data_IF_966061021636
#
_entry.id   IF_966061021636
#
_cell.length_a   1.000
_cell.length_b   1.000
_cell.length_c   1.000
_cell.angle_alpha   90.00
_cell.angle_beta   90.00
_cell.angle_gamma   90.00
#
_symmetry.space_group_name_H-M   'P 1'
#
loop_
_entity.id
_entity.type
_entity.pdbx_description
1 polymer ?
#
# COMPACT_ATOMS: atom_id res chain seq x y z
N UNK A 1 7.00 -1.48 0.15
CA UNK A 1 7.00 -0.14 -0.41
C UNK A 1 6.47 0.51 -1.53
N UNK A 2 5.71 1.33 -1.16
CA UNK A 2 4.87 2.07 -2.37
C UNK A 2 5.74 3.39 -2.60
N UNK A 3 5.71 3.75 -3.90
CA UNK A 3 6.46 5.07 -4.49
C UNK A 3 5.75 5.84 -5.42
N UNK A 4 5.86 6.84 -5.45
CA UNK A 4 5.66 8.40 -6.35
C UNK A 4 5.73 7.72 -7.95
N UNK A 5 4.36 8.41 -8.80
CA UNK A 5 4.25 7.80 -9.99
C UNK A 5 5.86 8.58 -10.55
N UNK A 6 5.76 10.04 -9.97
CA UNK A 6 7.37 10.19 -10.99
C UNK A 6 8.74 9.55 -10.92
N UNK A 7 8.73 8.90 -9.59
CA UNK A 7 10.36 7.96 -9.55
C UNK A 7 9.93 6.43 -9.68
N UNK A 8 8.72 5.82 -9.98
CA UNK A 8 8.57 4.79 -10.92
C UNK A 8 9.09 4.53 -11.94
N UNK A 9 7.89 6.02 -13.06
CA UNK A 9 8.72 6.22 -14.36
C UNK A 9 10.20 6.39 -14.19
N UNK A 10 11.20 7.24 -13.49
CA UNK A 10 12.47 7.84 -13.52
C UNK A 10 12.89 6.05 -13.31
N UNK A 11 12.18 5.35 -12.52
CA UNK A 11 12.92 3.13 -12.48
C UNK A 11 12.94 3.07 -14.16
N UNK A 12 11.75 2.71 -14.18
CA UNK A 12 10.77 2.02 -15.20
C UNK A 12 11.95 2.95 -17.01
N UNK A 13 12.41 4.15 -16.87
CA UNK A 13 12.99 4.16 -17.89
C UNK A 13 14.46 4.04 -18.22
N UNK A 14 15.07 3.47 -16.90
CA UNK A 14 16.68 2.45 -16.84
C UNK A 14 16.30 1.53 -17.27
N UNK A 15 15.26 0.87 -17.72
CA UNK A 15 15.19 -0.42 -17.83
C UNK A 15 14.10 -0.56 -19.50
N UNK A 16 14.37 0.98 -19.85
CA UNK A 16 13.94 0.84 -21.64
C UNK A 16 12.36 1.50 -21.35
N UNK A 17 11.72 0.90 -20.81
CA UNK A 17 10.41 1.41 -20.28
C UNK A 17 9.70 2.80 -21.08
N UNK A 18 9.03 2.82 -22.23
CA UNK A 18 8.80 4.40 -22.76
C UNK A 18 7.86 5.40 -21.75
N UNK A 19 8.59 6.16 -21.32
CA UNK A 19 7.48 7.26 -20.24
C UNK A 19 7.50 8.51 -20.86
N UNK A 20 6.44 9.07 -20.68
CA UNK A 20 6.64 10.62 -20.84
C UNK A 20 7.71 11.31 -20.28
N UNK A 21 8.24 12.59 -20.64
CA UNK A 21 9.33 13.90 -20.39
C UNK A 21 8.38 14.13 -19.35
N UNK A 22 8.81 13.97 -18.04
CA UNK A 22 8.34 14.82 -16.42
C UNK A 22 9.79 15.32 -15.81
N UNK A 23 8.96 16.37 -14.82
CA UNK A 23 10.03 16.72 -14.02
C UNK A 23 9.06 17.29 -13.11
N UNK A 24 9.45 16.49 -11.68
CA UNK A 24 9.09 17.21 -10.90
C UNK A 24 9.49 18.41 -9.88
N UNK A 25 8.05 19.14 -9.32
CA UNK A 25 8.75 20.09 -8.29
C UNK A 25 7.82 20.12 -7.09
N UNK A 26 8.31 20.79 -6.71
CA UNK A 26 7.66 21.01 -4.79
C UNK A 26 7.57 22.46 -3.97
N UNK A 27 7.78 23.49 -5.41
CA UNK A 27 7.36 24.96 -5.14
C UNK A 27 6.78 24.87 -6.75
N UNK A 28 5.98 26.28 -6.56
CA UNK A 28 5.29 26.69 -7.70
C UNK A 28 6.27 27.64 -8.67
N UNK A 29 7.32 27.84 -7.93
CA UNK A 29 8.60 28.36 -9.11
C UNK A 29 8.99 27.37 -9.95
N UNK A 30 10.05 26.19 -8.92
CA UNK A 30 10.24 25.12 -10.06
C UNK A 30 8.66 24.55 -10.78
N UNK A 31 7.51 24.27 -10.45
CA UNK A 31 6.88 23.96 -11.00
C UNK A 31 6.43 24.86 -12.94
N UNK A 32 6.67 26.24 -12.49
CA UNK A 32 6.64 27.24 -13.95
C UNK A 32 8.46 26.89 -14.75
N UNK A 33 9.63 26.73 -14.09
CA UNK A 33 10.76 26.60 -14.65
C UNK A 33 10.84 25.20 -15.56
N UNK A 34 10.31 24.24 -14.84
CA UNK A 34 9.71 22.79 -15.64
C UNK A 34 9.05 23.33 -16.51
N UNK A 35 7.66 23.75 -16.63
CA UNK A 35 6.89 24.04 -17.59
C UNK A 35 7.68 24.34 -18.82
N UNK A 36 8.62 25.69 -18.38
CA UNK A 36 9.34 26.22 -19.47
C UNK A 36 10.38 25.52 -20.40
N UNK A 37 10.96 24.71 -19.41
CA UNK A 37 11.63 23.86 -20.14
C UNK A 37 11.25 22.84 -20.86
N UNK A 38 10.29 22.24 -20.50
CA UNK A 38 9.42 21.33 -21.25
C UNK A 38 8.65 21.93 -22.71
N UNK A 39 7.78 23.14 -22.77
CA UNK A 39 7.36 23.89 -23.75
C UNK A 39 8.66 24.19 -24.72
N UNK A 40 10.25 24.31 -24.16
CA UNK A 40 11.11 24.35 -25.34
C UNK A 40 11.65 22.81 -26.00
N UNK A 41 11.30 21.91 -25.39
CA UNK A 41 11.72 20.32 -25.68
C UNK A 41 10.95 19.73 -26.50
N UNK A 42 9.67 20.32 -26.64
CA UNK A 42 8.00 19.41 -27.09
C UNK A 42 7.81 20.92 -27.93
N UNK A 43 7.07 19.77 -29.17
CA UNK A 43 6.00 20.21 -29.67
C UNK A 43 4.57 20.07 -29.18
N UNK A 44 4.60 19.80 -28.04
CA UNK A 44 3.20 20.01 -27.54
C UNK A 44 2.93 21.22 -27.33
N UNK A 45 1.21 22.43 -27.68
CA UNK A 45 1.17 23.18 -26.61
C UNK A 45 0.58 23.18 -25.49
N UNK A 46 0.78 22.05 -24.61
CA UNK A 46 0.02 21.94 -23.36
C UNK A 46 1.12 20.79 -22.68
N UNK A 47 0.92 21.28 -21.50
CA UNK A 47 1.83 20.40 -20.39
C UNK A 47 0.62 20.24 -19.21
N UNK A 48 0.69 18.78 -18.31
CA UNK A 48 0.18 18.14 -17.37
C UNK A 48 0.90 18.35 -16.20
N UNK A 49 -0.14 18.87 -15.50
CA UNK A 49 0.71 19.31 -14.17
C UNK A 49 -0.66 18.19 -12.98
N UNK A 50 0.27 17.26 -12.22
CA UNK A 50 -0.01 16.06 -12.04
C UNK A 50 0.52 15.99 -10.35
N UNK A 51 -0.34 16.14 -9.27
CA UNK A 51 -0.55 15.92 -7.90
C UNK A 51 0.41 14.47 -7.78
N UNK A 52 1.23 14.50 -6.71
CA UNK A 52 1.88 13.28 -6.55
C UNK A 52 1.62 12.80 -4.73
N UNK A 53 1.02 11.50 -4.62
CA UNK A 53 0.03 11.39 -3.86
C UNK A 53 -0.02 9.94 -4.31
N UNK A 54 -0.06 8.87 -3.30
CA UNK A 54 -0.07 7.70 -2.91
C UNK A 54 -1.62 7.06 -3.20
N UNK A 55 -1.61 7.28 -4.10
CA UNK A 55 -3.59 6.93 -4.29
C UNK A 55 -3.74 7.15 -6.07
N UNK A 56 -4.58 6.24 -6.11
CA UNK A 56 -5.11 6.42 -7.45
C UNK A 56 -6.51 7.19 -7.52
N UNK A 57 -6.86 7.54 -8.67
CA UNK A 57 -8.29 8.33 -8.79
C UNK A 57 -8.15 9.83 -8.66
N UNK A 58 -6.47 10.23 -9.30
CA UNK A 58 -6.10 11.61 -8.72
C UNK A 58 -7.02 12.84 -9.74
N UNK A 59 -7.15 11.91 -11.15
CA UNK A 59 -7.40 12.53 -12.14
C UNK A 59 -8.93 13.35 -11.95
N UNK A 60 -9.94 12.29 -11.45
CA UNK A 60 -11.35 12.77 -10.98
C UNK A 60 -11.75 13.78 -9.61
N UNK A 61 -10.38 13.56 -9.00
CA UNK A 61 -10.29 14.19 -7.48
C UNK A 61 -10.07 15.83 -8.05
N UNK A 62 -9.43 15.76 -9.50
CA UNK A 62 -8.54 16.95 -9.54
C UNK A 62 -7.79 17.57 -9.36
N UNK A 63 -6.80 16.29 -9.44
CA UNK A 63 -5.09 16.79 -9.05
C UNK A 63 -4.23 15.76 -9.80
N UNK A 64 -4.95 16.41 -11.27
CA UNK A 64 -4.24 16.60 -12.47
C UNK A 64 -4.90 17.46 -13.73
N UNK A 65 -4.12 18.54 -13.91
CA UNK A 65 -4.95 19.74 -14.81
C UNK A 65 -3.93 20.09 -16.16
N UNK A 66 -4.66 20.57 -17.20
CA UNK A 66 -3.71 20.83 -18.66
C UNK A 66 -3.50 22.21 -17.93
N UNK A 67 -2.31 22.91 -18.98
CA UNK A 67 -1.70 24.20 -18.64
C UNK A 67 -0.99 24.02 -20.28
N UNK A 68 -1.39 25.59 -20.53
CA UNK A 68 -0.96 26.04 -21.95
C UNK A 68 0.44 26.90 -21.64
N UNK A 69 0.64 27.21 -20.66
CA UNK A 69 1.70 28.24 -20.47
C UNK A 69 2.48 28.33 -19.01
N UNK A 70 3.63 28.57 -18.90
CA UNK A 70 4.07 29.01 -17.57
C UNK A 70 3.52 29.25 -16.49
N UNK A 71 3.39 30.36 -17.09
CA UNK A 71 1.82 31.07 -15.49
C UNK A 71 0.90 30.22 -15.04
N UNK A 72 0.22 29.33 -16.48
CA UNK A 72 -0.99 28.93 -15.74
C UNK A 72 -0.43 27.78 -14.91
N UNK A 73 0.76 27.10 -15.14
CA UNK A 73 1.40 25.93 -14.79
C UNK A 73 1.42 26.49 -13.20
N UNK A 74 2.71 27.81 -13.06
CA UNK A 74 2.62 28.37 -11.60
C UNK A 74 1.24 28.41 -10.80
N UNK A 75 0.39 29.12 -11.60
CA UNK A 75 -1.13 29.60 -10.70
C UNK A 75 -1.86 28.36 -10.42
N UNK A 76 -1.42 26.88 -10.84
CA UNK A 76 -2.49 25.80 -11.20
C UNK A 76 -1.48 24.78 -9.54
N UNK A 77 -0.24 25.07 -9.65
CA UNK A 77 0.76 24.89 -8.59
C UNK A 77 0.46 25.17 -7.07
N UNK A 78 0.22 26.45 -7.22
CA UNK A 78 -0.25 27.66 -6.08
C UNK A 78 -1.28 26.91 -5.49
N UNK A 79 -2.58 26.70 -6.27
CA UNK A 79 -3.69 26.00 -5.77
C UNK A 79 -3.13 24.76 -5.33
N UNK A 80 -2.57 23.77 -6.17
CA UNK A 80 -2.55 22.01 -6.01
C UNK A 80 -1.32 22.31 -4.47
N UNK A 81 -0.24 22.57 -4.52
CA UNK A 81 0.67 22.68 -3.36
C UNK A 81 -0.10 22.79 -1.94
N UNK A 82 0.01 22.01 -1.13
CA UNK A 82 -0.78 22.34 0.69
C UNK A 82 -2.32 21.94 0.43
N UNK A 83 -2.90 21.57 -0.84
CA UNK A 83 -4.13 20.75 -0.63
C UNK A 83 -4.30 19.64 -0.01
N UNK A 84 -5.33 19.62 0.12
CA UNK A 84 -5.85 18.21 0.41
C UNK A 84 -6.62 17.31 -1.00
N UNK A 85 -5.88 16.62 -1.36
CA UNK A 85 -6.91 15.67 -2.29
C UNK A 85 -7.48 14.60 -2.05
N UNK A 86 -8.58 14.20 -1.79
CA UNK A 86 -9.66 13.70 -1.70
C UNK A 86 -9.65 12.56 -2.48
N UNK A 87 -9.31 11.36 -2.49
CA UNK A 87 -9.86 10.15 -3.37
C UNK A 87 -10.95 8.75 -3.10
N UNK A 88 -11.01 8.11 -3.87
CA UNK A 88 -11.73 6.40 -3.12
C UNK A 88 -11.09 5.79 -2.77
N UNK A 89 -9.36 6.31 -3.17
CA UNK A 89 -8.65 5.12 -2.17
C UNK A 89 -7.60 6.11 -0.95
N UNK A 90 -8.28 7.51 -0.79
CA UNK A 90 -7.01 8.03 0.42
C UNK A 90 -8.26 8.27 1.31
N UNK A 91 -9.54 7.41 1.29
CA UNK A 91 -11.21 7.89 2.41
C UNK A 91 -11.01 9.26 2.27
N UNK A 92 -12.00 9.57 3.37
CA UNK A 92 -12.90 10.75 3.61
C UNK A 92 -11.35 12.35 3.94
N UNK A 93 -11.09 11.82 5.01
CA UNK A 93 -8.92 12.68 5.41
C UNK A 93 -8.78 13.33 4.05
N UNK A 94 -8.53 12.61 2.99
CA UNK A 94 -7.50 12.69 1.95
C UNK A 94 -5.90 12.70 2.16
N UNK A 95 -5.33 13.06 1.42
CA UNK A 95 -3.55 13.22 1.04
C UNK A 95 -3.26 14.40 0.90
N UNK A 96 -2.64 15.29 1.34
CA UNK A 96 -1.77 16.51 1.26
C UNK A 96 -1.07 16.02 -0.23
N UNK A 97 -0.91 17.33 -1.13
CA UNK A 97 -0.13 17.54 -1.86
C UNK A 97 1.07 18.03 -1.65
N UNK A 98 2.10 17.28 -1.40
CA UNK A 98 3.40 18.03 -1.56
C UNK A 98 4.27 18.09 -2.66
N UNK A 99 4.14 17.45 -3.62
CA UNK A 99 5.37 18.10 -4.55
C UNK A 99 4.09 17.43 -6.11
N UNK A 100 4.48 18.21 -7.40
CA UNK A 100 4.00 18.11 -8.76
C UNK A 100 4.95 17.05 -9.30
N UNK A 101 4.45 16.44 -10.34
CA UNK A 101 4.47 16.38 -11.64
C UNK A 101 4.50 17.42 -12.88
N UNK A 102 5.52 17.68 -13.62
CA UNK A 102 5.05 18.42 -14.90
C UNK A 102 5.67 17.75 -15.99
N UNK A 103 4.10 17.52 -16.76
CA UNK A 103 4.70 16.28 -17.53
C UNK A 103 4.30 16.73 -19.00
N UNK A 104 4.94 16.05 -20.53
CA UNK A 104 4.96 16.55 -21.78
C UNK A 104 3.33 16.29 -21.85
N UNK A 105 2.45 17.24 -22.39
CA UNK A 105 1.12 16.81 -23.01
C UNK A 105 1.21 15.68 -24.50
N UNK A 106 0.33 14.87 -24.77
CA UNK A 106 0.09 13.86 -25.65
C UNK A 106 -1.27 14.13 -26.58
N UNK A 107 -1.42 13.77 -27.52
CA UNK A 107 -2.36 13.59 -28.66
C UNK A 107 -2.56 11.97 -28.31
N UNK A 108 -3.53 11.56 -26.98
CA UNK A 108 -4.03 10.16 -26.36
C UNK A 108 -5.12 9.66 -28.20
N UNK A 109 -4.69 8.82 -28.38
CA UNK A 109 -5.34 8.32 -29.29
C UNK A 109 -6.30 6.65 -28.87
N UNK A 110 -5.52 6.05 -27.86
CA UNK A 110 -6.00 4.45 -27.42
C UNK A 110 -5.42 4.57 -25.60
N UNK A 111 -5.60 3.83 -25.13
CA UNK A 111 -5.64 4.35 -23.43
C UNK A 111 -6.03 2.38 -23.32
N UNK A 112 -5.33 1.85 -22.52
CA UNK A 112 -5.19 0.06 -22.19
C UNK A 112 -4.52 0.55 -20.52
N UNK A 113 -4.70 -1.31 -20.06
CA UNK A 113 -4.46 -1.23 -19.04
C UNK A 113 -3.35 -2.47 -19.00
N UNK A 114 -1.99 -2.25 -18.98
CA UNK A 114 -1.06 -3.06 -18.45
C UNK A 114 -0.89 -3.55 -16.96
N UNK A 115 -0.98 -4.27 -16.42
CA UNK A 115 -0.42 -4.58 -14.81
C UNK A 115 0.43 -6.27 -14.80
N UNK A 116 1.34 -6.29 -14.17
CA UNK A 116 1.98 -7.29 -13.45
C UNK A 116 2.20 -7.40 -12.09
N UNK A 117 1.95 -8.57 -11.62
CA UNK A 117 1.56 -9.05 -9.99
C UNK A 117 2.12 -10.15 -9.65
N UNK A 118 2.00 -11.01 -8.40
CA UNK A 118 2.07 -12.31 -8.29
C UNK A 118 0.66 -12.84 -8.09
N UNK A 119 0.50 -13.76 -8.58
CA UNK A 119 -0.88 -14.80 -8.19
C UNK A 119 -0.22 -15.94 -7.73
N UNK A 120 -1.12 -15.76 -6.03
CA UNK A 120 -0.70 -16.63 -5.20
C UNK A 120 -1.24 -18.53 -5.60
N UNK A 121 -2.25 -18.55 -6.27
CA UNK A 121 -3.27 -19.17 -6.06
C UNK A 121 -2.00 -20.44 -7.36
N UNK A 122 -1.32 -19.73 -8.24
CA UNK A 122 -1.20 -20.51 -8.92
C UNK A 122 0.69 -20.33 -8.45
N UNK A 123 0.91 -19.60 -7.67
CA UNK A 123 2.56 -19.38 -7.53
C UNK A 123 3.09 -18.99 -8.60
N UNK A 124 2.50 -18.14 -9.43
CA UNK A 124 3.59 -17.41 -10.85
C UNK A 124 2.82 -15.90 -10.84
N UNK A 125 4.06 -15.14 -11.42
CA UNK A 125 3.69 -14.22 -12.08
C UNK A 125 2.62 -14.17 -13.10
N UNK A 126 1.65 -13.32 -12.73
CA UNK A 126 0.70 -12.79 -14.07
C UNK A 126 0.49 -11.32 -14.58
N UNK A 127 0.52 -11.31 -15.98
CA UNK A 127 0.58 -10.19 -16.99
C UNK A 127 -0.66 -9.87 -17.48
N UNK A 128 -1.68 -8.58 -16.65
CA UNK A 128 -2.42 -8.91 -17.27
C UNK A 128 -2.99 -8.05 -18.35
N UNK A 129 -3.61 -7.49 -19.03
CA UNK A 129 -3.78 -6.33 -20.37
C UNK A 129 -5.59 -6.60 -20.46
N UNK A 130 -5.53 -5.29 -21.23
CA UNK A 130 -7.11 -4.98 -21.06
C UNK A 130 -7.32 -3.72 -22.43
N UNK A 131 -8.29 -3.73 -22.85
CA UNK A 131 -8.64 -2.83 -23.40
C UNK A 131 -9.91 -1.43 -22.99
N UNK A 132 -9.74 -1.75 -22.01
CA UNK A 132 -10.12 -0.63 -21.25
C UNK A 132 -9.33 -0.46 -20.29
N UNK A 133 -8.25 1.19 -20.53
CA UNK A 133 -7.66 1.65 -19.84
C UNK A 133 -8.38 2.92 -19.06
N UNK A 134 -7.44 3.72 -17.67
CA UNK A 134 -7.90 5.07 -17.16
C UNK A 134 -9.27 4.22 -16.53
N UNK A 135 -9.71 2.96 -16.23
CA UNK A 135 -10.29 2.48 -15.20
C UNK A 135 -9.85 2.00 -14.12
N UNK A 136 -10.98 1.38 -13.21
CA UNK A 136 -10.84 0.37 -12.25
C UNK A 136 -10.51 -1.01 -13.01
N UNK A 137 -9.40 -1.56 -12.73
CA UNK A 137 -9.50 -2.87 -13.42
C UNK A 137 -9.98 -4.24 -12.69
N UNK A 138 -10.28 -4.07 -11.51
CA UNK A 138 -11.47 -4.68 -10.49
C UNK A 138 -12.76 -4.47 -11.53
N UNK A 139 -13.11 -3.54 -11.74
CA UNK A 139 -14.82 -3.17 -12.56
C UNK A 139 -14.36 -4.35 -13.67
N UNK A 140 -13.33 -4.03 -14.52
CA UNK A 140 -13.44 -4.70 -15.97
C UNK A 140 -13.36 -6.08 -15.61
N UNK A 141 -12.47 -6.46 -14.63
CA UNK A 141 -12.66 -7.99 -14.32
C UNK A 141 -14.51 -8.88 -13.98
N UNK A 142 -15.03 -8.00 -13.16
CA UNK A 142 -16.54 -8.19 -12.74
C UNK A 142 -17.28 -8.23 -14.11
N UNK A 143 -17.45 -6.87 -14.76
CA UNK A 143 -18.66 -6.50 -15.75
C UNK A 143 -17.93 -6.94 -16.30
N UNK A 144 -16.87 -6.71 -17.51
CA UNK A 144 -16.65 -7.44 -18.82
C UNK A 144 -15.39 -8.40 -18.69
N UNK A 145 -14.95 -9.18 -17.89
CA UNK A 145 -14.03 -10.12 -17.89
C UNK A 145 -13.68 -10.57 -19.45
N UNK A 146 -13.92 -10.89 -20.59
CA UNK A 146 -13.66 -10.80 -22.07
C UNK A 146 -12.47 -9.47 -22.93
N UNK A 147 -12.60 -8.85 -21.82
CA UNK A 147 -11.52 -7.48 -22.13
C UNK A 147 -10.68 -7.39 -21.50
N UNK A 148 -10.13 -8.62 -20.43
CA UNK A 148 -9.12 -8.57 -19.66
C UNK A 148 -8.65 -10.34 -19.63
N UNK A 149 -7.17 -9.98 -20.28
CA UNK A 149 -6.44 -11.30 -20.44
C UNK A 149 -5.24 -11.16 -19.49
N UNK A 150 -5.23 -12.64 -19.23
CA UNK A 150 -4.61 -12.81 -17.99
C UNK A 150 -3.21 -13.72 -18.45
N UNK A 151 -2.16 -13.53 -18.19
CA UNK A 151 -0.93 -14.72 -19.05
C UNK A 151 -0.28 -14.99 -17.66
N UNK A 152 -0.34 -16.36 -17.52
CA UNK A 152 0.53 -16.81 -15.98
C UNK A 152 1.84 -16.86 -16.84
N UNK A 153 2.95 -16.18 -15.95
CA UNK A 153 4.37 -16.47 -16.76
C UNK A 153 4.86 -17.31 -15.35
N UNK A 154 6.13 -18.16 -16.17
CA UNK A 154 6.43 -19.31 -15.61
C UNK A 154 7.57 -18.70 -14.44
N UNK A 155 8.07 -18.88 -13.52
CA UNK A 155 8.71 -18.57 -12.63
C UNK A 155 10.36 -18.55 -12.56
N UNK A 156 10.33 -19.75 -14.01
CA UNK A 156 11.78 -20.68 -14.12
C UNK A 156 11.87 -19.87 -15.44
N UNK A 157 11.53 -19.72 -16.44
CA UNK A 157 11.44 -19.10 -17.81
C UNK A 157 11.34 -17.79 -18.02
N UNK A 158 10.58 -16.83 -17.03
CA UNK A 158 10.01 -15.61 -17.14
C UNK A 158 9.62 -15.79 -18.24
N UNK A 159 9.18 -14.31 -18.44
CA UNK A 159 8.30 -13.63 -19.61
C UNK A 159 9.01 -14.25 -21.53
N UNK A 160 7.81 -15.19 -22.01
CA UNK A 160 8.25 -15.72 -23.03
C UNK A 160 8.09 -14.20 -24.25
N UNK A 161 8.88 -14.50 -25.09
CA UNK A 161 8.37 -13.81 -26.18
C UNK A 161 7.18 -13.56 -26.90
N UNK A 162 6.87 -15.26 -27.04
CA UNK A 162 5.35 -15.39 -27.55
C UNK A 162 4.05 -14.86 -26.71
N UNK A 163 4.18 -14.93 -25.45
CA UNK A 163 3.74 -14.68 -24.33
C UNK A 163 3.12 -12.67 -24.48
N UNK A 164 4.51 -11.80 -24.54
CA UNK A 164 4.47 -10.53 -24.97
C UNK A 164 4.01 -10.16 -26.21
N UNK A 165 3.99 -11.25 -27.61
CA UNK A 165 3.25 -11.04 -28.24
C UNK A 165 1.86 -11.24 -28.28
N UNK A 166 1.49 -12.10 -27.72
CA UNK A 166 -0.25 -12.56 -27.61
C UNK A 166 -0.83 -11.42 -26.79
N UNK A 167 -0.14 -10.82 -25.71
CA UNK A 167 -0.64 -9.30 -25.49
C UNK A 167 -0.90 -8.19 -26.09
N UNK A 168 0.41 -8.02 -26.48
CA UNK A 168 0.36 -6.91 -28.22
C UNK A 168 -0.98 -7.50 -29.15
N UNK A 169 -1.09 -8.10 -29.41
CA UNK A 169 -2.59 -8.80 -29.97
C UNK A 169 -3.94 -8.59 -29.47
N UNK A 170 -4.29 -8.76 -28.53
CA UNK A 170 -4.85 -8.74 -27.47
C UNK A 170 -5.52 -7.42 -27.85
N UNK A 171 -4.50 -6.83 -26.79
CA UNK A 171 -5.30 -4.89 -27.61
C UNK A 171 -4.75 -4.44 -29.04
N UNK A 172 -5.01 -5.18 -29.31
CA UNK A 172 -5.22 -4.54 -30.87
C UNK A 172 -4.20 -4.12 -31.67
N UNK A 173 -2.73 -3.84 -31.48
CA UNK A 173 -1.60 -3.37 -31.79
C UNK A 173 -1.36 -3.56 -32.88
N UNK A 174 -0.79 -2.90 -34.13
CA UNK A 174 -0.54 -3.24 -35.05
C UNK A 174 0.72 -2.62 -35.70
N UNK A 175 1.64 -3.06 -36.66
CA UNK A 175 2.54 -2.46 -37.59
C UNK A 175 3.78 -2.23 -36.47
N UNK A 176 4.05 -0.70 -36.38
CA UNK A 176 5.21 -0.24 -35.93
C UNK A 176 4.61 -0.58 -34.21
N UNK A 177 3.86 0.12 -33.76
CA UNK A 177 2.91 -0.26 -32.60
C UNK A 177 2.63 -1.91 -31.77
N UNK A 178 2.52 -2.87 -32.58
CA UNK A 178 2.93 -3.79 -32.21
C UNK A 178 4.32 -4.12 -31.78
N UNK A 179 5.34 -3.89 -32.75
CA UNK A 179 6.79 -4.30 -32.35
C UNK A 179 7.11 -3.03 -31.26
N UNK A 180 6.64 -2.05 -30.83
CA UNK A 180 7.29 -1.09 -29.81
C UNK A 180 6.22 -2.10 -28.40
N UNK A 181 5.48 -2.01 -28.56
CA UNK A 181 4.31 -3.24 -27.42
C UNK A 181 5.00 -4.11 -26.74
N UNK A 182 5.27 -5.05 -27.86
CA UNK A 182 5.96 -6.17 -27.47
C UNK A 182 7.09 -5.57 -26.56
N UNK A 183 8.17 -4.88 -27.23
CA UNK A 183 9.18 -4.47 -26.19
C UNK A 183 9.06 -3.73 -24.52
N UNK A 184 7.73 -2.48 -25.39
CA UNK A 184 7.63 -2.30 -24.19
C UNK A 184 7.26 -3.40 -22.72
N UNK A 185 6.70 -4.73 -23.25
CA UNK A 185 6.16 -5.29 -22.18
C UNK A 185 7.18 -6.38 -21.74
N UNK A 186 8.06 -6.46 -22.37
CA UNK A 186 9.42 -6.86 -22.15
C UNK A 186 9.99 -6.07 -21.23
N UNK A 187 10.55 -5.44 -21.31
CA UNK A 187 10.89 -4.29 -20.50
C UNK A 187 10.72 -4.02 -19.34
N UNK A 188 8.97 -3.80 -19.03
CA UNK A 188 8.52 -3.68 -18.42
C UNK A 188 8.42 -5.11 -16.87
N UNK A 189 8.49 -6.21 -17.77
CA UNK A 189 8.11 -7.44 -17.09
C UNK A 189 10.07 -7.43 -16.64
N UNK A 190 10.94 -7.56 -17.43
CA UNK A 190 12.44 -7.35 -16.92
C UNK A 190 12.22 -5.85 -15.45
N UNK A 191 12.23 -4.91 -15.36
CA UNK A 191 11.39 -3.75 -14.64
C UNK A 191 11.04 -4.61 -13.61
N UNK A 192 9.63 -5.19 -13.48
CA UNK A 192 9.12 -6.05 -12.81
C UNK A 192 10.07 -7.22 -11.52
N UNK A 193 10.79 -7.41 -12.38
CA UNK A 193 11.46 -9.06 -11.47
C UNK A 193 12.99 -8.67 -11.41
N UNK A 194 13.48 -7.41 -11.60
CA UNK A 194 14.81 -7.14 -11.24
C UNK A 194 14.89 -6.15 -10.63
N UNK A 195 13.75 -5.56 -10.08
CA UNK A 195 13.66 -4.76 -8.83
C UNK A 195 12.95 -5.41 -7.71
N UNK A 196 12.35 -6.71 -8.17
CA UNK A 196 11.60 -7.04 -6.66
C UNK A 196 10.51 -5.84 -6.44
N UNK A 197 9.53 -6.36 -7.66
CA UNK A 197 8.59 -5.21 -7.27
C UNK A 197 7.36 -6.50 -7.35
N UNK A 198 6.68 -5.78 -5.92
CA UNK A 198 5.26 -6.88 -5.86
C UNK A 198 3.97 -6.98 -6.61
N UNK A 199 4.30 -5.37 -7.16
CA UNK A 199 2.99 -4.64 -8.30
C UNK A 199 3.61 -3.97 -9.38
N UNK A 200 3.64 -4.08 -10.55
CA UNK A 200 3.88 -2.90 -11.30
C UNK A 200 2.08 -2.53 -12.41
N UNK A 201 1.80 -1.35 -11.97
CA UNK A 201 0.90 -1.14 -12.93
C UNK A 201 1.12 -0.02 -13.76
N UNK A 202 0.88 -0.13 -15.33
CA UNK A 202 0.13 1.08 -15.90
C UNK A 202 -1.28 1.30 -16.42
N UNK A 203 -1.41 2.20 -15.74
CA UNK A 203 -2.80 2.96 -16.10
C UNK A 203 -3.35 3.95 -16.36
N UNK A 204 -3.10 4.49 -17.31
CA UNK A 204 -3.48 3.89 -18.73
C UNK A 204 -1.73 3.82 -19.12
N UNK A 205 -1.38 2.60 -20.36
CA UNK A 205 -0.71 2.23 -21.14
C UNK A 205 -1.23 2.99 -22.34
N UNK A 206 -0.75 4.02 -23.05
CA UNK A 206 -1.53 5.21 -24.20
C UNK A 206 -0.27 4.81 -25.57
N UNK A 207 -1.65 4.72 -26.54
CA UNK A 207 -1.29 5.00 -28.43
C UNK A 207 -1.25 6.54 -28.06
N UNK A 208 -0.15 6.90 -28.81
CA UNK A 208 -0.35 8.64 -29.46
C UNK A 208 -0.39 8.43 -30.31
N UNK A 209 -1.41 9.70 -31.09
CA UNK A 209 -1.74 9.72 -32.66
C UNK A 209 -0.19 9.21 -33.55
N UNK A 210 0.87 10.01 -33.08
CA UNK A 210 2.07 10.01 -33.49
C UNK A 210 2.83 8.42 -33.27
N UNK A 211 1.72 7.13 -32.91
CA UNK A 211 2.01 5.99 -32.85
C UNK A 211 3.37 5.38 -31.66
N UNK A 212 3.51 6.69 -30.54
CA UNK A 212 4.26 6.12 -29.91
C UNK A 212 3.29 5.26 -28.74
N UNK A 213 3.86 4.43 -28.22
CA UNK A 213 3.11 3.71 -26.71
C UNK A 213 4.30 4.14 -25.72
N UNK A 214 3.74 4.35 -24.25
CA UNK A 214 4.03 5.31 -23.57
C UNK A 214 3.17 4.50 -22.17
N UNK A 215 3.69 4.25 -20.98
CA UNK A 215 3.21 4.73 -19.60
C UNK A 215 2.63 5.67 -19.36
N UNK A 216 1.61 6.50 -19.46
CA UNK A 216 0.85 7.69 -18.96
C UNK A 216 0.69 8.23 -17.53
N UNK A 217 0.63 6.85 -16.59
CA UNK A 217 0.86 6.45 -15.47
C UNK A 217 1.21 5.29 -15.07
N UNK A 218 1.98 5.48 -13.58
CA UNK A 218 2.46 3.88 -13.47
C UNK A 218 2.79 4.18 -11.46
N UNK A 219 2.30 2.99 -11.36
CA UNK A 219 2.09 2.38 -9.79
C UNK A 219 3.26 1.29 -10.00
N UNK A 220 4.16 1.35 -8.79
CA UNK A 220 5.14 0.12 -8.46
C UNK A 220 5.21 0.19 -7.05
N UNK A 221 4.65 -0.89 -6.47
CA UNK A 221 5.02 -1.27 -5.02
C UNK A 221 6.35 -2.70 -4.99
N UNK A 222 6.94 -2.10 -4.39
CA UNK A 222 7.91 -3.03 -4.13
C UNK A 222 7.80 -4.09 -3.05
N UNK A 223 8.28 -5.50 -3.14
CA UNK A 223 8.37 -6.41 -1.73
C UNK A 223 9.38 -5.93 -0.95
N UNK A 224 8.74 -5.94 0.19
CA UNK A 224 9.29 -5.09 1.42
C UNK A 224 10.42 -6.40 1.91
N UNK A 225 10.63 -7.17 1.89
CA UNK A 225 11.05 -8.55 2.33
C UNK A 225 12.20 -8.32 0.97
N UNK A 226 12.68 -8.04 0.02
CA UNK A 226 13.22 -8.00 -0.86
C UNK A 226 14.22 -6.55 -1.10
N UNK A 227 13.78 -5.72 -0.19
CA UNK A 227 14.58 -4.34 0.02
C UNK A 227 15.87 -4.33 0.67
N UNK A 228 15.94 -4.99 1.10
CA UNK A 228 17.78 -5.31 2.03
C UNK A 228 18.41 -5.71 0.68
N UNK A 229 18.01 -6.00 -0.63
CA UNK A 229 19.08 -6.27 -1.98
C UNK A 229 19.11 -4.74 -2.70
N UNK A 230 18.04 -3.82 -2.03
CA UNK A 230 18.01 -2.76 -2.85
C UNK A 230 18.32 -1.40 -1.91
N UNK A 231 19.23 -1.28 -1.32
CA UNK A 231 19.95 -0.08 -0.55
C UNK A 231 19.42 1.27 -1.04
N UNK A 232 19.29 1.34 -2.70
CA UNK A 232 19.22 2.42 -3.58
C UNK A 232 17.85 3.28 -3.52
N UNK A 233 16.78 2.18 -3.18
CA UNK A 233 15.56 2.22 -3.03
C UNK A 233 14.89 3.02 -1.64
N UNK A 234 15.64 3.00 -0.55
CA UNK A 234 15.36 3.43 0.94
C UNK A 234 14.90 4.80 0.39
N UNK A 235 15.83 5.72 -0.13
CA UNK A 235 15.66 7.38 -0.44
C UNK A 235 14.73 7.13 -0.93
N UNK A 236 13.77 6.30 -1.48
CA UNK A 236 12.38 6.44 -2.38
C UNK A 236 11.26 6.85 -1.66
N UNK A 237 11.30 6.20 -0.32
CA UNK A 237 10.15 5.45 0.86
C UNK A 237 10.15 7.09 1.22
N UNK A 238 8.70 7.64 1.28
CA UNK A 238 8.11 8.69 1.37
C UNK A 238 7.23 8.38 2.28
N UNK A 239 7.59 8.82 3.68
CA UNK A 239 7.09 8.26 5.25
C UNK A 239 5.76 9.10 5.60
N UNK A 240 5.56 10.63 4.91
CA UNK A 240 4.56 11.22 5.17
C UNK A 240 3.24 10.33 4.40
N UNK A 241 3.49 9.65 3.55
CA UNK A 241 2.39 9.36 3.17
C UNK A 241 1.71 7.56 3.15
N UNK A 242 2.77 7.39 4.33
CA UNK A 242 2.47 5.95 5.19
C UNK A 242 1.31 6.63 6.11
N UNK A 243 0.73 5.48 6.93
CA UNK A 243 -0.11 5.54 8.20
C UNK A 243 0.94 5.97 9.08
N UNK A 244 0.97 6.93 10.10
CA UNK A 244 1.79 7.26 11.61
C UNK A 244 1.67 6.35 12.31
N UNK A 245 1.41 5.33 12.39
CA UNK A 245 0.55 4.10 13.23
C UNK A 245 1.40 3.11 12.88
N UNK A 246 1.11 2.41 11.52
CA UNK A 246 2.41 1.74 10.33
C UNK A 246 3.64 2.04 10.59
N UNK A 247 3.81 3.28 10.69
CA UNK A 247 5.51 3.65 10.24
C UNK A 247 6.38 3.76 12.11
N UNK A 248 5.28 3.98 12.85
CA UNK A 248 5.84 4.05 14.53
C UNK A 248 6.26 2.41 14.59
N UNK A 249 5.05 1.31 14.38
CA UNK A 249 5.47 0.37 14.95
C UNK A 249 6.64 -0.65 13.98
N UNK A 250 7.25 -0.07 12.47
CA UNK A 250 7.75 -0.90 11.38
C UNK A 250 8.92 -0.30 12.33
N UNK A 251 9.84 1.15 12.88
CA UNK A 251 10.48 1.23 13.78
C UNK A 251 11.20 0.22 14.68
N UNK A 252 10.27 -0.44 15.72
CA UNK A 252 10.11 -2.00 16.48
C UNK A 252 10.11 -3.23 16.07
N UNK A 253 10.22 -2.86 14.78
CA UNK A 253 10.01 -4.40 14.24
C UNK A 253 8.66 -4.64 14.32
N UNK A 254 7.51 -4.36 14.51
CA UNK A 254 6.16 -5.15 14.91
C UNK A 254 5.82 -4.98 13.48
N UNK A 255 4.96 -6.10 13.41
CA UNK A 255 3.73 -6.12 11.95
C UNK A 255 2.25 -5.66 12.48
N UNK A 256 2.28 -3.67 12.35
CA UNK A 256 1.11 -3.35 12.39
C UNK A 256 0.41 -3.05 10.86
N UNK A 257 -1.13 -3.27 11.22
CA UNK A 257 -2.17 -2.80 9.96
C UNK A 257 -3.23 -2.03 10.73
N UNK A 258 -3.38 -0.96 10.45
CA UNK A 258 -4.19 0.29 11.08
C UNK A 258 -5.69 -0.52 10.55
N UNK A 259 -6.53 -0.54 10.88
CA UNK A 259 -7.98 -0.67 10.40
C UNK A 259 -9.83 -0.08 11.12
N UNK A 260 -10.35 0.04 10.45
CA UNK A 260 -11.29 1.54 11.02
C UNK A 260 -12.41 0.48 12.20
N UNK A 261 -11.55 -0.17 13.08
CA UNK A 261 -12.68 -1.03 14.41
C UNK A 261 -12.30 0.16 15.93
N UNK A 262 -13.26 -0.75 17.02
CA UNK A 262 -12.74 -0.17 18.35
C UNK A 262 -12.29 -0.95 18.86
N UNK A 263 -11.74 -2.31 18.82
CA UNK A 263 -11.54 -3.44 19.34
C UNK A 263 -9.60 -3.30 18.51
N UNK A 264 -8.88 -3.10 20.13
CA UNK A 264 -7.40 -3.19 19.47
C UNK A 264 -6.99 -4.66 19.72
N UNK A 265 -6.08 -5.05 18.69
CA UNK A 265 -5.75 -6.83 19.06
C UNK A 265 -4.26 -6.79 19.34
N UNK A 266 -3.79 -7.70 20.08
CA UNK A 266 -2.26 -8.01 19.79
C UNK A 266 -2.17 -9.64 20.01
N UNK A 267 -1.41 -10.14 18.98
CA UNK A 267 -1.15 -11.77 18.98
C UNK A 267 0.38 -11.88 18.89
N UNK A 268 0.67 -13.02 19.10
CA UNK A 268 1.81 -13.88 18.24
C UNK A 268 1.66 -14.92 17.46
N UNK A 269 1.39 -14.35 15.96
CA UNK A 269 1.39 -15.15 15.22
C UNK A 269 0.40 -14.14 13.92
N UNK A 270 0.48 -14.49 12.21
CA UNK A 270 -0.36 -14.29 11.57
C UNK A 270 -1.59 -14.95 11.68
N UNK A 271 -1.51 -16.30 11.85
CA UNK A 271 -3.00 -17.11 11.69
C UNK A 271 -3.57 -16.48 12.82
N UNK A 272 -3.03 -16.75 13.99
CA UNK A 272 -3.70 -16.08 15.04
C UNK A 272 -4.08 -14.99 15.18
N UNK A 273 -3.69 -14.34 14.99
CA UNK A 273 -4.33 -12.75 14.31
C UNK A 273 -5.16 -12.39 13.68
N UNK A 274 -5.63 -13.11 12.68
CA UNK A 274 -6.89 -13.17 11.87
C UNK A 274 -7.60 -13.98 12.32
N UNK A 275 -7.49 -15.27 13.31
CA UNK A 275 -8.91 -15.61 14.06
C UNK A 275 -9.24 -15.23 15.31
N UNK A 276 -8.41 -14.28 15.62
CA UNK A 276 -8.29 -13.54 16.63
C UNK A 276 -9.30 -12.30 16.44
N UNK A 277 -9.44 -11.57 15.24
CA UNK A 277 -9.64 -10.77 14.19
C UNK A 277 -11.59 -10.57 13.82
N UNK A 278 -11.82 -12.23 13.45
CA UNK A 278 -12.77 -13.24 13.52
C UNK A 278 -13.62 -13.09 14.89
N UNK A 279 -12.73 -13.58 16.04
CA UNK A 279 -13.48 -13.84 17.23
C UNK A 279 -13.86 -12.25 17.78
N UNK A 280 -12.92 -10.99 17.31
CA UNK A 280 -13.46 -9.72 18.07
C UNK A 280 -15.00 -9.43 17.17
N UNK A 281 -14.88 -9.90 15.65
CA UNK A 281 -16.31 -9.51 15.09
C UNK A 281 -17.33 -10.10 15.24
N UNK A 282 -17.24 -11.44 15.33
CA UNK A 282 -18.49 -12.55 16.22
C UNK A 282 -18.72 -11.88 17.64
N UNK A 283 -17.90 -11.19 18.55
CA UNK A 283 -18.57 -10.63 19.32
C UNK A 283 -18.77 -9.45 19.41
N UNK A 284 -19.55 -8.60 18.40
CA UNK A 284 -19.91 -7.64 17.81
C UNK A 284 -19.19 -6.40 17.64
N UNK A 285 -17.88 -6.76 18.53
CA UNK A 285 -16.85 -5.97 18.20
C UNK A 285 -16.62 -5.42 16.53
N UNK A 286 -15.40 -4.52 16.53
CA UNK A 286 -14.80 -4.72 15.15
C UNK A 286 -13.41 -4.26 15.56
N UNK A 287 -12.47 -5.36 14.83
CA UNK A 287 -10.83 -4.88 14.89
C UNK A 287 -10.37 -3.95 14.55
N UNK A 288 -9.84 -3.03 15.72
CA UNK A 288 -9.05 -1.52 15.17
C UNK A 288 -7.55 -1.75 14.57
N UNK A 289 -7.18 -2.87 14.39
CA UNK A 289 -5.67 -3.41 14.10
C UNK A 289 -5.58 -4.94 13.76
N UNK A 290 -4.55 -5.12 12.66
CA UNK A 290 -4.18 -6.53 12.63
C UNK A 290 -2.37 -5.92 13.70
N UNK A 291 -1.99 -6.32 14.39
CA UNK A 291 -0.58 -6.42 15.28
C UNK A 291 0.04 -7.83 15.66
N UNK A 292 1.23 -8.43 15.03
CA UNK A 292 1.41 -9.55 15.30
C UNK A 292 3.38 -9.31 15.95
N UNK A 293 3.17 -9.56 17.13
CA UNK A 293 4.40 -8.98 18.16
C UNK A 293 5.23 -10.12 17.62
N UNK A 294 5.16 -11.42 17.16
CA UNK A 294 6.10 -12.39 16.30
C UNK A 294 6.59 -13.71 17.77
N UNK A 295 7.31 -14.42 17.39
CA UNK A 295 7.78 -15.14 18.42
C UNK A 295 8.57 -15.28 19.42
N UNK A 296 9.29 -13.71 19.34
CA UNK A 296 10.17 -13.40 20.45
C UNK A 296 9.44 -12.21 21.38
N UNK A 297 8.55 -12.01 21.82
CA UNK A 297 7.76 -11.03 22.52
C UNK A 297 8.34 -10.84 23.99
N UNK A 298 9.09 -9.42 24.07
CA UNK A 298 9.80 -9.18 25.39
C UNK A 298 8.77 -7.74 25.48
N UNK A 299 9.20 -7.56 27.15
CA UNK A 299 8.54 -6.50 27.86
C UNK A 299 8.16 -5.28 26.80
N UNK A 300 9.20 -4.72 26.56
CA UNK A 300 9.59 -3.80 25.61
C UNK A 300 8.88 -3.70 24.16
N UNK A 301 8.72 -5.04 23.58
CA UNK A 301 8.08 -5.59 22.24
C UNK A 301 6.18 -4.95 22.80
N UNK A 302 6.03 -5.53 23.73
CA UNK A 302 4.38 -5.45 24.31
C UNK A 302 4.33 -3.82 24.36
N UNK A 303 5.42 -3.52 25.35
CA UNK A 303 5.12 -2.24 25.93
C UNK A 303 4.97 -1.03 24.70
N UNK A 304 5.69 -1.20 23.61
CA UNK A 304 5.19 -0.29 22.01
C UNK A 304 4.15 -0.90 21.81
N UNK A 305 3.82 -2.34 21.62
CA UNK A 305 2.60 -2.59 20.64
C UNK A 305 1.18 -2.17 21.62
N UNK A 306 1.24 -2.05 22.90
CA UNK A 306 0.24 -1.01 23.62
C UNK A 306 0.10 0.44 23.12
N UNK A 307 1.39 1.29 22.96
CA UNK A 307 1.35 2.32 22.92
C UNK A 307 1.18 2.55 21.43
N UNK A 308 1.28 1.89 20.34
CA UNK A 308 0.70 1.86 19.12
C UNK A 308 -0.63 1.57 18.71
N UNK A 309 -2.09 0.55 19.41
CA UNK A 309 -3.26 0.22 19.66
C UNK A 309 -3.42 1.86 20.48
N UNK A 310 -3.17 2.00 21.23
CA UNK A 310 -3.81 3.17 22.32
C UNK A 310 -3.18 4.33 21.28
N UNK A 311 -2.60 4.66 20.49
CA UNK A 311 -2.80 5.90 19.57
C UNK A 311 -3.60 6.40 18.35
N UNK A 312 -4.86 4.80 18.46
CA UNK A 312 -5.79 4.90 17.97
C UNK A 312 -6.86 5.63 18.77
N UNK A 313 -7.54 6.35 18.49
CA UNK A 313 -8.36 7.12 19.19
C UNK A 313 -9.92 6.63 19.66
N UNK A 314 -9.75 5.58 18.44
CA UNK A 314 -11.43 4.79 18.28
C UNK A 314 -11.18 3.47 19.17
N UNK A 315 -10.00 3.27 19.37
CA UNK A 315 -9.96 2.03 20.16
C UNK A 315 -10.64 2.07 21.65
N UNK A 316 -11.24 1.29 22.30
CA UNK A 316 -12.17 1.24 23.25
C UNK A 316 -11.90 -0.17 24.00
N UNK A 317 -11.44 -0.94 23.76
CA UNK A 317 -10.88 -2.47 24.40
C UNK A 317 -10.03 -2.71 23.73
N UNK A 318 -8.77 -3.56 24.36
CA UNK A 318 -7.96 -4.12 23.64
C UNK A 318 -8.15 -5.99 24.18
N UNK A 319 -7.95 -6.55 22.93
CA UNK A 319 -7.55 -7.85 23.44
C UNK A 319 -6.22 -8.58 22.54
N UNK A 320 -5.86 -9.10 24.06
CA UNK A 320 -4.28 -9.47 24.19
C UNK A 320 -4.24 -11.52 23.77
N UNK A 321 -3.82 -11.98 22.92
CA UNK A 321 -4.66 -13.36 22.27
C UNK A 321 -2.98 -14.02 22.37
N UNK A 322 -2.36 -14.76 23.16
CA UNK A 322 -1.14 -15.39 22.97
C UNK A 322 -0.95 -16.82 22.94
N UNK A 323 -0.67 -17.59 22.28
CA UNK A 323 -0.66 -19.12 22.26
C UNK A 323 1.06 -19.09 22.76
N UNK A 324 1.34 -19.66 24.31
CA UNK A 324 2.79 -19.63 24.15
C UNK A 324 3.17 -21.27 23.72
N UNK A 325 3.78 -21.09 22.98
CA UNK A 325 4.68 -22.43 22.34
C UNK A 325 6.14 -22.51 23.00
N UNK A 326 6.74 -21.88 22.36
CA UNK A 326 8.10 -20.93 22.17
C UNK A 326 8.31 -19.89 23.10
N UNK A 327 6.98 -18.88 23.21
CA UNK A 327 6.86 -18.23 23.99
C UNK A 327 6.43 -18.37 25.31
N UNK A 328 6.83 -18.22 26.36
CA UNK A 328 6.65 -18.35 27.63
C UNK A 328 5.27 -17.41 28.34
N UNK A 329 4.41 -17.79 28.66
CA UNK A 329 3.12 -16.65 29.11
C UNK A 329 3.20 -16.79 30.46
N UNK A 330 4.12 -16.72 31.03
CA UNK A 330 4.73 -15.70 32.64
C UNK A 330 5.22 -14.72 31.64
N UNK A 331 5.94 -14.74 30.96
CA UNK A 331 7.05 -13.48 30.50
C UNK A 331 6.18 -12.89 29.76
N UNK A 332 5.39 -12.93 29.10
CA UNK A 332 4.06 -12.34 28.75
C UNK A 332 3.76 -11.42 29.73
N UNK A 333 3.04 -11.83 30.45
CA UNK A 333 2.24 -11.99 31.53
C UNK A 333 3.10 -10.64 32.55
N UNK A 334 4.09 -10.87 32.67
CA UNK A 334 5.10 -9.67 32.87
C UNK A 334 4.81 -8.71 31.89
N UNK A 335 5.56 -8.59 30.95
CA UNK A 335 5.60 -7.18 30.39
C UNK A 335 3.89 -6.76 29.90
N UNK A 336 3.23 -7.34 30.02
CA UNK A 336 1.47 -6.95 29.87
C UNK A 336 1.38 -5.86 31.26
N UNK A 337 1.93 -6.54 32.52
CA UNK A 337 2.00 -5.86 33.63
C UNK A 337 2.48 -4.97 33.86
N UNK A 338 3.97 -4.77 33.15
CA UNK A 338 5.21 -3.34 32.93
C UNK A 338 4.33 -3.03 32.15
N UNK A 339 4.11 -3.20 30.97
CA UNK A 339 3.65 -1.93 29.96
C UNK A 339 2.16 -1.08 30.07
N UNK A 340 1.54 -1.90 31.04
CA UNK A 340 0.11 -1.38 31.60
C UNK A 340 0.55 -0.33 32.81
N UNK A 341 1.57 -0.98 33.49
CA UNK A 341 1.58 0.60 34.34
C UNK A 341 2.35 1.79 34.42
N UNK A 342 3.63 1.41 33.38
CA UNK A 342 4.12 2.26 32.66
C UNK A 342 3.50 3.56 32.05
N UNK A 343 2.16 2.77 30.96
CA UNK A 343 1.33 3.44 30.16
C UNK A 343 0.28 4.13 30.83
N UNK A 344 -0.32 3.64 32.10
CA UNK A 344 -1.49 3.81 32.48
C UNK A 344 -2.78 3.38 31.70
N UNK A 345 -3.04 2.55 31.90
CA UNK A 345 -4.02 2.42 30.58
C UNK A 345 -5.42 2.45 31.12
N UNK A 346 -6.05 3.09 30.38
CA UNK A 346 -7.51 3.68 30.44
C UNK A 346 -8.29 2.91 29.62
N UNK A 347 -8.15 2.08 29.03
CA UNK A 347 -8.70 1.01 28.34
C UNK A 347 -9.12 -0.34 28.87
N UNK A 348 -9.95 -1.04 29.19
CA UNK A 348 -10.09 -2.36 29.46
C UNK A 348 -9.12 -3.57 28.80
N UNK A 349 -8.01 -4.13 29.06
CA UNK A 349 -7.26 -5.16 28.70
C UNK A 349 -7.74 -6.40 28.93
N UNK A 350 -8.59 -7.20 28.03
CA UNK A 350 -9.01 -8.43 28.08
C UNK A 350 -7.30 -9.54 27.08
N UNK A 351 -6.72 -10.28 28.27
CA UNK A 351 -5.91 -10.77 28.14
C UNK A 351 -6.12 -12.82 28.45
N UNK A 352 -5.73 -13.06 27.14
CA UNK A 352 -5.67 -14.84 26.63
C UNK A 352 -4.31 -15.10 26.71
N UNK A 353 -4.04 -16.06 27.79
CA UNK A 353 -2.90 -16.69 27.27
C UNK A 353 -2.82 -18.23 27.43
N UNK A 354 -2.64 -19.05 26.45
CA UNK A 354 -2.84 -20.38 26.72
C UNK A 354 -1.11 -20.74 26.36
N UNK A 355 -0.86 -22.16 26.98
CA UNK A 355 0.28 -22.95 26.31
C UNK A 355 1.36 -22.89 27.98
N UNK A 356 2.60 -22.86 27.85
CA UNK A 356 3.70 -22.89 28.32
C UNK A 356 3.42 -21.63 29.53
N UNK A 357 3.20 -21.96 30.86
CA UNK A 357 3.60 -21.51 32.07
C UNK A 357 1.81 -20.70 32.19
N UNK A 358 1.14 -20.74 31.31
CA UNK A 358 -0.53 -20.16 31.15
C UNK A 358 -1.18 -19.92 32.36
N UNK A 359 -0.79 -20.82 33.70
CA UNK A 359 -1.85 -20.90 34.79
C UNK A 359 -0.96 -19.85 35.55
N UNK A 360 0.46 -19.62 35.69
CA UNK A 360 1.11 -19.44 36.46
C UNK A 360 1.01 -17.59 35.93
N UNK A 361 0.90 -17.40 34.65
CA UNK A 361 0.91 -16.04 33.93
C UNK A 361 -0.79 -15.72 34.44
N UNK A 362 -1.85 -16.31 34.51
CA UNK A 362 -2.98 -16.17 35.23
C UNK A 362 -3.10 -15.46 36.16
N UNK A 363 -2.37 -16.41 37.41
CA UNK A 363 -2.65 -15.78 38.79
C UNK A 363 -1.29 -14.36 38.63
N UNK A 364 -0.57 -14.28 37.65
CA UNK A 364 0.04 -12.80 37.80
C UNK A 364 -0.18 -11.47 37.35
N UNK A 365 -1.54 -11.51 36.54
CA UNK A 365 -2.21 -10.89 35.72
C UNK A 365 -3.86 -10.55 36.98
N UNK A 366 -4.02 -11.45 37.55
CA UNK A 366 -5.26 -11.63 38.41
C UNK A 366 -4.81 -10.49 40.00
N UNK A 367 -3.53 -11.20 40.40
CA UNK A 367 -2.56 -10.13 41.39
C UNK A 367 -1.73 -8.80 40.99
N UNK A 368 -2.24 -8.68 39.87
CA UNK A 368 -1.75 -7.64 39.14
C UNK A 368 -2.04 -6.19 39.80
N UNK A 369 -3.40 -6.43 40.87
CA UNK A 369 -4.13 -5.11 40.49
C UNK A 369 -4.58 -3.70 39.66
N UNK A 370 -4.19 -4.73 38.82
CA UNK A 370 -4.48 -3.38 37.14
C UNK A 370 -5.74 -3.72 36.56
N UNK A 371 -6.27 -3.22 36.22
CA UNK A 371 -7.64 -3.04 34.94
C UNK A 371 -7.17 -4.19 33.90
N UNK A 372 -6.97 -5.79 34.62
CA UNK A 372 -6.79 -6.34 33.33
C UNK A 372 -7.78 -7.59 33.66
N UNK A 373 -8.38 -7.87 32.56
CA UNK A 373 -9.43 -8.97 32.69
C UNK A 373 -8.86 -10.35 31.94
N UNK A 374 -8.19 -11.18 32.69
CA UNK A 374 -7.90 -12.71 32.37
C UNK A 374 -9.09 -13.07 31.55
N UNK A 375 -8.67 -14.13 30.76
CA UNK A 375 -9.05 -14.89 29.62
C UNK A 375 -9.23 -16.72 29.44
N UNK A 376 -10.32 -17.46 29.82
CA UNK A 376 -9.81 -18.86 29.64
C UNK A 376 -10.53 -19.03 28.18
N UNK A 377 -9.74 -19.73 27.20
CA UNK A 377 -10.32 -19.94 26.15
C UNK A 377 -10.77 -18.62 25.08
N UNK A 378 -11.49 -19.23 23.94
CA UNK A 378 -11.41 -18.43 22.65
C UNK A 378 -12.65 -17.35 23.41
N UNK A 379 -13.66 -18.58 23.79
CA UNK A 379 -15.14 -18.29 23.88
C UNK A 379 -15.23 -17.01 24.81
N UNK A 380 -14.52 -17.55 26.47
CA UNK A 380 -14.35 -16.67 27.30
C UNK A 380 -13.81 -15.38 27.05
N UNK A 381 -13.19 -15.06 26.31
CA UNK A 381 -12.10 -13.96 25.64
C UNK A 381 -13.40 -13.45 24.91
N UNK A 382 -14.16 -13.35 24.07
CA UNK A 382 -15.08 -13.06 23.24
C UNK A 382 -16.44 -12.22 24.20
N UNK A 383 -17.36 -13.36 24.94
CA UNK A 383 -17.62 -12.92 26.10
C UNK A 383 -17.06 -11.52 26.75
N UNK A 384 -16.06 -11.57 27.19
CA UNK A 384 -15.31 -10.61 27.98
C UNK A 384 -15.56 -8.96 27.24
N UNK A 385 -14.68 -9.32 25.97
CA UNK A 385 -14.63 -8.19 24.78
C UNK A 385 -16.07 -7.70 24.48
N UNK A 386 -17.53 -8.44 24.25
CA UNK A 386 -18.53 -8.06 24.19
C UNK A 386 -18.60 -7.48 25.97
N UNK A 387 -18.95 -8.05 26.77
CA UNK A 387 -19.00 -7.11 28.05
C UNK A 387 -18.15 -5.48 28.34
N UNK A 388 -16.81 -5.61 28.07
CA UNK A 388 -16.24 -4.34 28.18
C UNK A 388 -16.23 -3.30 26.70
N UNK A 389 -17.05 -3.76 25.88
CA UNK A 389 -17.59 -2.45 24.90
C UNK A 389 -19.01 -2.21 25.23
N UNK A 390 -19.65 -3.03 25.74
CA UNK A 390 -20.76 -2.33 26.68
C UNK A 390 -21.02 -1.20 27.79
N UNK A 391 -19.84 -1.12 28.41
CA UNK A 391 -19.44 -0.27 29.33
C UNK A 391 -18.49 0.70 29.22
N UNK A 392 -17.67 0.89 27.68
CA UNK A 392 -17.07 1.96 27.06
C UNK A 392 -17.55 3.04 26.27
#
# INVERSE_FOLDING_TARGET
MNIHEYQGKGILKQFGVAVPKGIVAFSAEEAKQAAIQLFEEQSSPVVVVKAQIHAGGRGKAGGVKLAKSPEEVFEIAQKMLGATLVTHQTGPEGKEVRRLLIEEGMNIDKEFYLGITLDRATSSNVLMVSTEGGMEIEKVAEETPEKLLKIHVDPVYGLQGFQAREAAFFLGLQGEQFRNGVKFIEALYNAYTTIDASLAEINPLVITKEGRVLALDAKINFDDNALYRHSDFHDLRDITEEDPLEYEASKSNLNYVRLDGNVGCMVNGAGLAMGTMDLIQLSGGRPANFLDVGGGASPKTVEEGFKIILGDKNVKAILVNIFGGIVRCDRVAGGVIEAAKNIGLKVPVIVRLEGTNATEAQKMLDESGLNLISAKGLRDAAEKVQKALATA
#
